data_IF_556534032480
#
_entry.id   IF_556534032480
#
_cell.length_a   1.000
_cell.length_b   1.000
_cell.length_c   1.000
_cell.angle_alpha   90.00
_cell.angle_beta   90.00
_cell.angle_gamma   90.00
#
_symmetry.space_group_name_H-M   'P 1'
#
loop_
_entity.id
_entity.type
_entity.pdbx_description
1 polymer ?
#
# COMPACT_ATOMS: atom_id res chain seq x y z
N UNK A 1 14.90 -15.99 4.25
CA UNK A 1 14.02 -16.30 3.50
C UNK A 1 14.19 -14.52 2.98
N UNK A 2 13.68 -15.08 1.10
CA UNK A 2 14.14 -13.50 0.84
C UNK A 2 12.96 -12.87 0.99
N UNK A 3 12.41 -11.31 1.13
CA UNK A 3 11.50 -10.90 1.39
C UNK A 3 10.72 -10.78 -0.03
N UNK A 4 9.35 -10.78 0.39
CA UNK A 4 8.15 -10.88 -1.19
C UNK A 4 8.15 -9.59 -2.53
N UNK A 5 8.86 -8.39 -1.46
CA UNK A 5 8.99 -7.17 -2.53
C UNK A 5 10.34 -7.30 -3.48
N UNK A 6 11.33 -8.07 -2.99
CA UNK A 6 12.56 -8.46 -3.59
C UNK A 6 12.36 -9.18 -4.31
N UNK A 7 11.52 -10.28 -4.69
CA UNK A 7 10.88 -11.05 -5.63
C UNK A 7 9.84 -10.11 -6.48
N UNK A 8 8.93 -9.49 -6.01
CA UNK A 8 8.48 -8.45 -7.42
C UNK A 8 8.90 -7.48 -7.77
N UNK A 9 9.57 -6.59 -6.88
CA UNK A 9 9.84 -5.62 -7.31
C UNK A 9 11.66 -5.12 -6.88
N UNK A 10 12.54 -6.09 -7.51
CA UNK A 10 13.60 -5.86 -6.68
C UNK A 10 14.33 -4.42 -6.91
N UNK A 11 14.44 -3.80 -8.01
CA UNK A 11 14.43 -2.57 -8.39
C UNK A 11 13.33 -1.40 -8.21
N UNK A 12 13.67 -0.37 -7.95
CA UNK A 12 12.98 0.60 -7.41
C UNK A 12 13.93 1.99 -7.49
N UNK A 13 13.08 3.12 -8.14
CA UNK A 13 13.11 4.90 -7.52
C UNK A 13 13.24 5.16 -6.53
N UNK A 14 11.64 4.76 -5.85
CA UNK A 14 11.75 5.44 -4.32
C UNK A 14 11.15 4.21 -3.71
N UNK A 15 11.53 4.39 -2.33
CA UNK A 15 11.05 3.64 -1.42
C UNK A 15 10.59 4.29 0.11
N UNK A 16 9.38 3.56 0.71
CA UNK A 16 9.33 3.98 2.50
C UNK A 16 9.05 2.92 3.24
N UNK A 17 9.61 2.95 4.31
CA UNK A 17 9.75 2.34 5.15
C UNK A 17 9.13 2.24 6.57
N UNK A 18 8.29 1.95 7.33
CA UNK A 18 7.70 1.94 8.64
C UNK A 18 7.99 0.93 9.49
N UNK A 19 7.73 1.19 10.82
CA UNK A 19 7.68 -0.01 11.70
C UNK A 19 6.81 0.21 13.17
N UNK A 20 6.34 -0.79 13.57
CA UNK A 20 5.84 -0.55 14.77
C UNK A 20 6.04 -2.00 15.38
N UNK A 21 6.55 -1.80 16.77
CA UNK A 21 6.58 -2.79 18.07
C UNK A 21 4.76 -3.21 18.66
N UNK A 22 4.34 -4.41 18.15
CA UNK A 22 3.11 -4.82 19.04
C UNK A 22 2.89 -5.61 20.35
N UNK A 23 2.31 -5.49 21.01
CA UNK A 23 1.97 -6.42 21.93
C UNK A 23 1.46 -7.33 21.98
N UNK A 24 1.73 -8.58 20.47
CA UNK A 24 0.87 -9.10 20.56
C UNK A 24 1.80 -10.53 19.82
N UNK A 25 1.32 -11.70 19.74
CA UNK A 25 1.80 -12.63 18.81
C UNK A 25 1.59 -12.43 17.55
N UNK A 26 2.58 -13.16 16.70
CA UNK A 26 2.98 -12.66 15.37
C UNK A 26 1.72 -13.12 14.59
N UNK A 27 0.99 -14.29 14.70
CA UNK A 27 0.09 -14.61 14.35
C UNK A 27 -1.77 -13.77 14.34
N UNK A 28 -1.74 -13.18 15.88
CA UNK A 28 -2.09 -12.60 15.93
C UNK A 28 -2.19 -10.64 14.91
N UNK A 29 -0.67 -10.97 15.14
CA UNK A 29 -0.32 -9.44 14.69
C UNK A 29 -0.89 -9.23 13.59
N UNK A 30 -0.51 -10.69 12.61
CA UNK A 30 -0.93 -10.90 10.81
C UNK A 30 -2.07 -11.14 10.64
N UNK A 31 -2.75 -11.58 11.32
CA UNK A 31 -4.35 -11.40 11.29
C UNK A 31 -4.95 -9.93 11.62
N UNK A 32 -4.20 -9.06 12.28
CA UNK A 32 -4.68 -7.79 12.29
C UNK A 32 -4.04 -6.82 11.13
N UNK A 33 -3.36 -7.18 9.94
CA UNK A 33 -2.21 -6.69 9.26
C UNK A 33 -3.60 -6.87 8.08
N UNK A 34 -4.51 -8.14 7.90
CA UNK A 34 -5.11 -8.79 6.75
C UNK A 34 -6.31 -8.11 7.42
N UNK A 35 -6.63 -7.88 8.40
CA UNK A 35 -8.67 -7.45 8.78
C UNK A 35 -8.72 -6.11 9.29
N UNK A 36 -7.73 -5.06 9.10
CA UNK A 36 -7.83 -3.70 9.79
C UNK A 36 -8.28 -2.84 8.55
N UNK A 37 -9.90 -2.28 9.28
CA UNK A 37 -10.62 -2.08 8.04
C UNK A 37 -10.31 -0.42 7.34
N UNK A 38 -10.97 0.05 6.31
CA UNK A 38 -10.59 1.80 5.89
C UNK A 38 -10.92 2.45 7.13
N UNK A 39 -12.14 2.61 7.93
CA UNK A 39 -12.39 3.01 9.07
C UNK A 39 -11.34 3.10 10.40
N UNK A 40 -10.76 1.99 10.44
CA UNK A 40 -10.07 2.38 11.48
C UNK A 40 -9.03 2.98 11.25
N UNK A 41 -8.35 2.90 9.93
CA UNK A 41 -7.31 3.71 9.64
C UNK A 41 -7.45 5.29 9.33
N UNK A 42 -7.63 5.98 10.50
CA UNK A 42 -8.23 7.82 10.68
C UNK A 42 -7.77 8.39 9.65
N UNK A 43 -6.69 8.70 9.38
CA UNK A 43 -6.02 9.22 7.81
C UNK A 43 -6.41 8.71 6.49
N UNK A 44 -6.63 7.62 6.76
CA UNK A 44 -7.01 7.44 5.37
C UNK A 44 -7.80 7.84 4.63
N UNK A 45 -9.38 7.63 4.98
CA UNK A 45 -10.01 8.56 4.58
C UNK A 45 -9.95 10.33 4.15
N UNK A 46 -9.74 10.87 5.08
CA UNK A 46 -9.47 12.11 5.04
C UNK A 46 -8.49 12.73 3.60
N UNK A 47 -7.72 11.99 3.52
CA UNK A 47 -5.99 12.48 2.68
C UNK A 47 -6.70 12.39 1.75
N UNK A 48 -7.43 10.72 1.07
CA UNK A 48 -7.36 10.24 -0.05
C UNK A 48 -8.98 11.20 -0.29
N UNK A 49 -9.96 11.58 0.24
CA UNK A 49 -11.32 12.39 0.14
C UNK A 49 -10.39 13.61 -0.56
N UNK A 50 -8.79 14.64 0.21
CA UNK A 50 -8.57 15.58 -0.21
C UNK A 50 -7.61 15.52 -1.35
N UNK A 51 -7.07 14.13 -1.44
CA UNK A 51 -6.20 13.69 -2.98
C UNK A 51 -7.59 13.55 -3.96
N UNK A 52 -9.06 13.57 -3.70
CA UNK A 52 -9.98 13.31 -4.82
C UNK A 52 -10.92 14.66 -5.05
N UNK A 53 -10.13 15.87 -4.05
CA UNK A 53 -11.05 16.98 -4.55
C UNK A 53 -11.17 17.26 -6.30
N UNK A 54 -9.83 17.38 -6.87
CA UNK A 54 -9.90 17.80 -8.21
C UNK A 54 -10.92 17.06 -9.26
N UNK A 55 -10.64 15.94 -8.79
CA UNK A 55 -11.85 14.47 -9.90
C UNK A 55 -13.23 15.43 -9.85
N UNK A 56 -13.94 15.52 -8.38
CA UNK A 56 -14.69 15.93 -7.92
C UNK A 56 -15.52 17.14 -8.69
N UNK A 57 -14.70 17.96 -9.05
CA UNK A 57 -14.41 19.82 -10.06
C UNK A 57 -14.77 19.41 -11.53
N UNK A 58 -14.05 18.21 -11.92
CA UNK A 58 -14.45 17.37 -12.86
C UNK A 58 -15.31 15.91 -13.41
N UNK A 59 -16.49 16.30 -12.30
CA UNK A 59 -17.28 15.75 -12.59
C UNK A 59 -16.89 13.83 -12.82
N UNK A 60 -16.29 13.66 -12.02
CA UNK A 60 -15.88 12.35 -11.98
C UNK A 60 -15.88 11.73 -10.51
N UNK A 61 -16.75 10.39 -10.66
CA UNK A 61 -16.86 9.99 -9.11
C UNK A 61 -15.36 9.71 -8.21
N UNK A 62 -15.25 10.57 -7.06
CA UNK A 62 -14.33 10.09 -6.28
C UNK A 62 -14.52 8.52 -5.76
N UNK A 63 -13.27 7.90 -5.92
CA UNK A 63 -12.98 6.72 -5.46
C UNK A 63 -13.48 6.87 -3.71
N UNK A 64 -14.81 5.87 -3.33
CA UNK A 64 -14.92 5.97 -1.72
C UNK A 64 -14.61 4.83 -1.31
N UNK A 65 -14.03 4.15 -0.84
CA UNK A 65 -13.85 2.70 0.11
C UNK A 65 -15.10 2.68 0.81
N UNK A 66 -15.40 1.29 0.71
CA UNK A 66 -16.19 0.72 2.20
C UNK A 66 -15.33 1.02 3.01
N UNK A 67 -15.61 1.45 4.09
CA UNK A 67 -15.19 1.89 4.93
C UNK A 67 -15.19 0.69 6.53
N UNK A 68 -16.05 -0.15 6.10
CA UNK A 68 -15.86 -1.77 6.38
C UNK A 68 -15.00 -3.09 6.04
N UNK A 69 -14.52 -2.31 5.07
CA UNK A 69 -14.11 -3.53 4.16
C UNK A 69 -12.33 -3.48 4.29
N UNK A 70 -11.34 -4.21 4.37
CA UNK A 70 -10.11 -4.52 5.46
C UNK A 70 -9.20 -3.49 3.89
N UNK A 71 -8.07 -3.02 4.42
CA UNK A 71 -7.76 -1.30 3.78
C UNK A 71 -7.05 -2.63 2.70
N UNK A 72 -6.44 -3.90 2.96
CA UNK A 72 -6.16 -4.41 1.53
C UNK A 72 -6.89 -4.87 0.47
N UNK A 73 -7.86 -5.23 1.21
CA UNK A 73 -9.22 -5.28 0.18
C UNK A 73 -9.67 -4.30 -0.52
N UNK A 74 -9.93 -3.10 0.04
CA UNK A 74 -10.54 -1.60 -0.17
C UNK A 74 -10.23 -1.20 -1.23
N UNK A 75 -8.86 -1.13 -1.70
CA UNK A 75 -8.23 -0.65 -2.76
C UNK A 75 -8.39 -2.05 -4.26
N UNK A 76 -9.36 -2.50 -4.63
CA UNK A 76 -9.54 -3.70 -5.30
C UNK A 76 -9.12 -3.37 -7.09
N UNK A 77 -10.29 -2.24 -7.26
CA UNK A 77 -9.41 -1.44 -8.71
C UNK A 77 -7.94 -1.71 -9.03
N UNK A 78 -7.06 -1.75 -9.83
CA UNK A 78 -6.03 -1.60 -9.84
C UNK A 78 -4.78 -2.11 -8.81
N UNK A 79 -5.59 -2.91 -7.78
CA UNK A 79 -4.46 -3.39 -6.90
C UNK A 79 -4.87 -5.14 -7.17
N UNK A 80 -3.54 -5.77 -6.86
CA UNK A 80 -3.41 -6.91 -7.06
C UNK A 80 -2.54 -7.63 -6.41
N UNK A 81 -3.08 -8.88 -5.84
CA UNK A 81 -2.08 -9.92 -4.78
C UNK A 81 -1.10 -10.12 -5.19
N UNK A 82 0.15 -9.53 -4.82
CA UNK A 82 1.51 -9.99 -5.11
C UNK A 82 2.13 -11.26 -4.46
N UNK A 83 1.93 -11.88 -3.37
CA UNK A 83 1.88 -12.80 -2.68
C UNK A 83 1.60 -12.92 -1.09
N UNK A 84 1.01 -14.21 -0.23
CA UNK A 84 1.42 -13.67 0.79
C UNK A 84 2.20 -15.36 1.49
N UNK A 85 2.89 -15.33 2.28
CA UNK A 85 3.11 -15.94 3.14
C UNK A 85 2.51 -16.03 4.72
N UNK A 86 1.71 -17.23 5.07
CA UNK A 86 1.03 -17.35 5.97
C UNK A 86 1.72 -16.48 7.27
N UNK A 87 0.89 -16.54 8.46
CA UNK A 87 1.65 -15.80 9.65
C UNK A 87 3.11 -14.71 9.51
N UNK A 88 3.72 -14.29 8.55
CA UNK A 88 4.47 -13.79 7.97
C UNK A 88 4.58 -12.44 7.55
N UNK A 89 4.10 -12.79 6.28
CA UNK A 89 4.47 -11.97 5.04
C UNK A 89 3.31 -11.47 3.79
N UNK A 90 2.83 -10.45 3.55
CA UNK A 90 1.72 -9.93 2.43
C UNK A 90 2.17 -8.82 1.48
N UNK A 91 1.93 -8.99 0.57
CA UNK A 91 2.45 -8.06 -0.87
C UNK A 91 0.99 -7.90 -1.33
N UNK A 92 0.66 -6.44 -2.36
CA UNK A 92 0.13 -6.21 -3.07
C UNK A 92 0.45 -4.82 -3.69
N UNK A 93 0.07 -5.39 -5.23
CA UNK A 93 0.72 -3.48 -5.88
C UNK A 93 -0.47 -3.43 -6.71
N UNK A 94 0.10 -2.17 -7.43
CA UNK A 94 -0.34 -1.36 -8.38
C UNK A 94 0.38 -0.78 -9.45
N UNK A 95 -0.51 -0.84 -10.72
CA UNK A 95 -0.08 -0.30 -12.03
C UNK A 95 -0.89 1.21 -12.59
N UNK A 96 -0.11 2.37 -12.36
CA UNK A 96 -1.04 3.57 -12.87
C UNK A 96 0.16 4.51 -12.88
N UNK A 97 -0.27 5.83 -13.35
CA UNK A 97 -0.18 7.10 -13.45
C UNK A 97 -0.30 7.76 -12.28
N UNK A 98 -0.08 7.61 -11.26
CA UNK A 98 0.19 8.21 -9.38
C UNK A 98 0.02 9.20 -9.75
N UNK A 99 1.19 10.12 -10.44
CA UNK A 99 0.77 11.90 -10.68
C UNK A 99 -0.52 12.47 -11.57
N UNK A 100 -1.32 11.74 -11.81
CA UNK A 100 -2.33 12.43 -12.48
C UNK A 100 -3.42 12.35 -11.47
N UNK A 101 -3.35 13.94 -11.24
CA UNK A 101 -4.83 13.80 -10.11
C UNK A 101 -6.43 13.34 -10.89
N UNK A 102 -6.05 13.65 -12.56
CA UNK A 102 -7.39 13.14 -12.43
C UNK A 102 -7.10 12.44 -13.89
N UNK A 103 -7.91 11.62 -14.05
CA UNK A 103 -7.42 10.24 -15.28
C UNK A 103 -6.20 9.36 -15.13
N UNK A 104 -6.21 9.00 -13.66
CA UNK A 104 -5.08 7.46 -13.58
C UNK A 104 -6.25 6.50 -13.66
N UNK A 105 -5.93 6.46 -15.12
CA UNK A 105 -6.54 5.17 -15.63
C UNK A 105 -5.76 3.61 -15.08
N UNK A 106 -5.74 3.05 -13.82
CA UNK A 106 -4.99 1.90 -13.60
C UNK A 106 -4.76 1.04 -14.88
N UNK A 107 -3.53 0.13 -15.18
CA UNK A 107 -3.46 -0.74 -16.00
C UNK A 107 -4.11 -1.91 -15.52
N UNK A 108 -4.63 -2.51 -17.20
CA UNK A 108 -5.39 -3.71 -17.19
C UNK A 108 -4.48 -4.80 -16.28
N UNK A 109 -4.04 -5.00 -15.09
CA UNK A 109 -3.49 -5.76 -14.06
C UNK A 109 -3.97 -6.76 -13.61
N UNK A 110 -4.22 -7.86 -13.46
CA UNK A 110 -4.96 -9.07 -12.36
C UNK A 110 -4.30 -9.39 -12.01
N UNK A 111 -2.97 -10.38 -12.26
CA UNK A 111 -2.02 -11.25 -11.52
C UNK A 111 -0.66 -10.72 -11.54
N UNK A 112 -0.38 -11.35 -10.51
CA UNK A 112 1.30 -11.07 -9.39
C UNK A 112 1.47 -11.17 -11.37
N UNK A 113 1.82 -12.48 -12.11
CA UNK A 113 2.41 -12.32 -13.72
C UNK A 113 2.25 -11.55 -14.15
N UNK A 114 1.33 -10.45 -14.43
CA UNK A 114 0.67 -9.38 -15.40
C UNK A 114 1.75 -8.09 -14.66
N UNK A 115 1.54 -8.02 -13.15
CA UNK A 115 2.41 -7.30 -12.64
C UNK A 115 3.71 -7.43 -12.97
N UNK A 116 4.51 -8.56 -12.71
CA UNK A 116 6.05 -8.72 -13.14
C UNK A 116 6.25 -8.45 -14.54
N UNK A 117 5.34 -9.02 -15.37
CA UNK A 117 5.99 -8.68 -16.93
C UNK A 117 4.92 -7.57 -17.47
N UNK A 118 4.47 -6.67 -17.18
CA UNK A 118 4.49 -5.15 -17.51
C UNK A 118 5.23 -4.45 -17.50
N UNK A 119 5.49 -3.92 -18.92
CA UNK A 119 6.92 -2.90 -19.49
C UNK A 119 6.13 -1.70 -20.32
N UNK A 120 4.55 -1.41 -20.06
CA UNK A 120 4.15 -0.54 -20.62
C UNK A 120 4.99 0.87 -20.55
N UNK A 121 5.22 1.66 -21.57
CA UNK A 121 5.67 2.78 -21.08
C UNK A 121 4.64 3.86 -19.90
N UNK A 122 5.27 4.53 -19.79
CA UNK A 122 4.41 5.71 -19.20
C UNK A 122 3.66 5.68 -17.96
N UNK A 123 3.76 4.42 -17.13
CA UNK A 123 3.40 3.91 -15.99
C UNK A 123 4.36 4.03 -15.01
N UNK A 124 3.75 3.70 -13.63
CA UNK A 124 4.54 3.54 -12.69
C UNK A 124 4.07 2.19 -11.82
N UNK A 125 5.39 1.40 -11.55
CA UNK A 125 4.70 -0.07 -10.63
C UNK A 125 4.85 0.65 -9.19
N UNK A 126 3.75 0.11 -8.54
CA UNK A 126 3.71 0.48 -6.90
C UNK A 126 3.07 -0.87 -6.22
N UNK A 127 4.10 -1.27 -4.89
CA UNK A 127 4.12 -2.01 -4.56
C UNK A 127 4.52 -2.32 -3.40
N UNK A 128 3.36 -2.49 -2.17
CA UNK A 128 3.55 -2.62 -0.65
C UNK A 128 3.31 -4.24 0.21
N UNK A 129 4.16 -4.30 1.53
CA UNK A 129 4.34 -5.64 1.78
C UNK A 129 4.01 -4.65 3.12
N UNK A 130 3.59 -5.78 3.87
CA UNK A 130 3.74 -5.83 5.45
C UNK A 130 4.26 -7.18 6.19
N UNK A 131 5.36 -7.45 6.84
CA UNK A 131 6.13 -8.44 7.37
C UNK A 131 6.07 -8.67 8.82
N UNK A 132 5.60 -9.35 9.43
CA UNK A 132 5.47 -9.37 10.84
C UNK A 132 6.43 -10.48 10.87
N UNK A 133 7.75 -9.80 11.90
CA UNK A 133 8.60 -10.61 12.97
C UNK A 133 8.17 -10.82 14.44
N UNK A 134 8.68 -11.98 15.27
CA UNK A 134 8.82 -12.30 16.25
C UNK A 134 9.74 -11.24 16.86
N UNK A 135 9.20 -10.64 17.93
CA UNK A 135 10.54 -9.74 18.67
C UNK A 135 9.77 -10.10 20.54
N UNK A 136 10.94 -9.55 21.23
CA UNK A 136 10.80 -10.11 22.87
C UNK A 136 9.42 -9.28 22.75
N UNK A 137 8.36 -9.93 23.48
CA UNK A 137 7.54 -9.98 24.49
C UNK A 137 6.23 -9.34 23.08
N UNK A 138 6.06 -10.01 22.05
CA UNK A 138 5.77 -9.37 21.20
C UNK A 138 5.79 -9.56 19.32
N UNK A 139 5.43 -8.55 18.76
CA UNK A 139 5.59 -9.01 16.87
C UNK A 139 6.14 -7.39 16.61
N UNK A 140 7.18 -7.06 15.90
CA UNK A 140 7.60 -5.79 15.15
C UNK A 140 6.29 -5.95 13.85
N UNK A 141 5.64 -5.25 13.66
CA UNK A 141 5.67 -5.33 12.30
C UNK A 141 5.85 -4.14 11.58
N UNK A 142 6.19 -4.37 10.30
CA UNK A 142 7.05 -3.22 9.43
C UNK A 142 6.39 -3.56 8.08
N UNK A 143 5.93 -2.27 7.67
CA UNK A 143 5.34 -1.55 6.15
C UNK A 143 6.53 -1.38 5.10
N UNK A 144 6.57 -1.73 4.26
CA UNK A 144 7.55 -0.91 2.98
C UNK A 144 6.71 -1.07 1.82
N UNK A 145 7.19 0.24 0.93
CA UNK A 145 6.47 0.56 -0.40
C UNK A 145 7.38 0.94 -1.35
N UNK A 146 7.50 0.17 -2.51
CA UNK A 146 8.39 0.43 -3.41
C UNK A 146 7.88 1.02 -4.89
N UNK A 147 8.46 2.01 -5.65
CA UNK A 147 7.80 2.17 -6.60
C UNK A 147 8.69 2.67 -7.49
N UNK A 148 8.60 2.40 -8.95
CA UNK A 148 9.02 2.34 -10.19
C UNK A 148 8.88 2.49 -11.51
N UNK A 149 9.22 3.54 -12.12
CA UNK A 149 8.77 4.07 -13.19
C UNK A 149 8.83 3.25 -14.27
N UNK A 150 8.14 2.72 -15.33
CA UNK A 150 8.41 1.88 -16.83
C UNK A 150 8.91 2.81 -17.95
N UNK A 151 9.31 3.81 -17.77
CA UNK A 151 10.03 4.98 -18.45
C UNK A 151 10.99 6.25 -17.70
N UNK A 152 11.85 6.62 -18.58
CA UNK A 152 12.73 7.41 -17.98
C UNK A 152 11.73 8.97 -17.79
N UNK A 153 10.69 8.96 -18.08
CA UNK A 153 9.49 10.15 -17.65
C UNK A 153 8.42 9.57 -16.87
N UNK A 154 8.17 8.55 -16.81
CA UNK A 154 7.98 7.72 -15.63
C UNK A 154 8.21 8.34 -14.36
N UNK A 155 9.62 7.75 -14.29
CA UNK A 155 10.44 7.93 -13.31
C UNK A 155 10.32 9.13 -12.69
N UNK A 156 11.20 10.38 -13.89
CA UNK A 156 11.06 11.76 -13.28
C UNK A 156 9.85 12.16 -12.48
N UNK A 157 8.31 12.19 -13.51
CA UNK A 157 7.50 12.09 -12.99
C UNK A 157 6.85 11.85 -11.57
N UNK A 158 7.26 10.51 -11.36
CA UNK A 158 6.79 9.45 -9.96
C UNK A 158 7.44 10.25 -9.00
N UNK A 159 8.98 10.25 -9.50
CA UNK A 159 9.99 11.19 -8.03
C UNK A 159 9.39 12.43 -7.70
N UNK A 160 8.81 13.02 -8.47
CA UNK A 160 7.97 14.58 -8.50
C UNK A 160 6.90 14.50 -7.10
N UNK A 161 6.18 13.52 -8.07
CA UNK A 161 5.05 13.30 -7.05
C UNK A 161 5.29 12.53 -5.84
N UNK A 162 6.05 11.79 -5.57
CA UNK A 162 6.91 10.87 -4.50
C UNK A 162 7.06 12.30 -3.12
N UNK A 163 7.76 13.11 -3.68
CA UNK A 163 8.56 13.98 -2.90
C UNK A 163 7.11 15.31 -2.18
N UNK A 164 6.47 14.96 -3.24
CA UNK A 164 4.93 16.65 -3.06
C UNK A 164 3.80 15.77 -1.90
N UNK A 165 3.79 14.09 -2.09
CA UNK A 165 2.81 13.27 -1.14
C UNK A 165 3.95 12.73 0.03
N UNK A 166 4.93 12.82 0.22
CA UNK A 166 6.03 12.14 1.54
C UNK A 166 5.14 12.40 3.14
N UNK A 167 4.91 13.61 2.88
CA UNK A 167 4.08 13.83 4.32
C UNK A 167 3.05 13.47 4.19
N UNK A 168 2.10 13.28 3.42
CA UNK A 168 0.93 12.86 3.99
C UNK A 168 0.94 10.82 3.19
N UNK A 169 1.67 10.63 2.54
CA UNK A 169 2.01 8.96 2.76
C UNK A 169 2.65 8.36 4.11
N UNK A 170 3.80 8.81 4.74
CA UNK A 170 4.39 8.66 5.91
C UNK A 170 3.15 8.74 7.04
N UNK A 171 2.32 10.19 6.74
CA UNK A 171 1.51 9.89 8.02
C UNK A 171 0.17 8.70 7.73
N UNK A 172 -0.47 8.60 6.51
CA UNK A 172 -1.23 7.77 6.91
C UNK A 172 -0.33 6.33 7.01
N UNK A 173 0.97 5.42 6.73
CA UNK A 173 1.63 4.50 7.07
C UNK A 173 1.31 4.47 8.85
N UNK A 174 1.79 5.20 9.48
CA UNK A 174 1.58 5.56 10.63
C UNK A 174 0.56 5.34 11.56
N UNK A 175 -0.53 5.81 10.91
CA UNK A 175 -2.15 5.40 11.25
C UNK A 175 -2.58 3.94 10.92
N UNK A 176 -1.98 3.83 10.12
CA UNK A 176 -2.37 1.97 9.88
C UNK A 176 -1.51 1.23 10.70
N UNK A 177 -0.25 1.07 10.76
CA UNK A 177 0.60 0.53 11.55
C UNK A 177 -0.25 0.58 13.16
N UNK A 178 -0.96 1.82 13.59
CA UNK A 178 -1.00 2.57 14.69
C UNK A 178 -2.75 1.76 14.93
N UNK A 179 -3.48 1.67 14.02
CA UNK A 179 -4.71 0.64 13.46
C UNK A 179 -4.96 -0.71 13.57
N UNK A 180 -3.97 -1.28 13.19
CA UNK A 180 -3.34 -2.35 13.06
C UNK A 180 -2.86 -3.00 14.44
N UNK A 181 -1.98 -1.95 15.60
CA UNK A 181 -1.78 -1.81 17.02
C UNK A 181 -3.10 -1.91 17.68
N UNK A 182 -3.56 -1.30 17.35
CA UNK A 182 -5.16 -1.94 18.03
C UNK A 182 -6.01 -2.56 18.31
N UNK A 183 -6.32 -3.22 16.73
CA UNK A 183 -6.90 -4.22 16.52
C UNK A 183 -5.95 -5.76 17.08
N UNK A 184 -4.90 -5.39 17.04
CA UNK A 184 -4.49 -6.82 17.60
C UNK A 184 -4.84 -6.63 19.51
N UNK A 185 -4.56 -5.56 19.84
CA UNK A 185 -4.93 -5.83 21.45
C UNK A 185 -6.19 -5.93 21.59
N UNK A 186 -7.02 -6.09 20.95
CA UNK A 186 -8.72 -6.19 21.35
C UNK A 186 -8.79 -7.68 21.07
N UNK A 187 -7.84 -8.39 20.28
CA UNK A 187 -7.77 -10.09 19.94
C UNK A 187 -7.55 -10.80 21.07
N UNK A 188 -6.53 -10.32 22.21
CA UNK A 188 -6.40 -10.93 23.15
C UNK A 188 -7.37 -11.49 23.80
#
# INVERSE_FOLDING_TARGET
MRPLLDEVLPRFDAGEVHDLWIPAQPDVAFAAVKEVTVREVRLLTPLETLRGLPSLLTGRAAFRPDGSAPVLEAFTVGVVPLGERPGTEIAAGAIGRFWRWAGNEPAAVRTREDFLLFAGPGYAKAAIAFLVRPERGGSRVVTETRVAGTSPEATRALLRYCVAIRLGSSAIRRSWLAAIRRRAARAR
#
